data_IF_531850569568
#
_entry.id   IF_531850569568
#
_cell.length_a   1.000
_cell.length_b   1.000
_cell.length_c   1.000
_cell.angle_alpha   90.00
_cell.angle_beta   90.00
_cell.angle_gamma   90.00
#
_symmetry.space_group_name_H-M   'P 1'
#
loop_
_entity.id
_entity.type
_entity.pdbx_description
1 polymer ?
#
# COMPACT_ATOMS: atom_id res chain seq x y z
N UNK A 1 -55.08 -3.26 3.65
CA UNK A 1 -55.88 -2.54 2.33
C UNK A 1 -55.13 -0.74 2.71
N UNK A 2 -54.51 -0.01 2.48
CA UNK A 2 -54.41 0.94 2.07
C UNK A 2 -54.34 2.30 3.35
N UNK A 3 -53.59 3.25 3.83
CA UNK A 3 -52.97 3.77 2.75
C UNK A 3 -51.46 4.52 3.24
N UNK A 4 -51.00 4.70 1.92
CA UNK A 4 -50.14 6.06 1.52
C UNK A 4 -49.01 6.18 2.30
N UNK A 5 -47.99 6.10 1.85
CA UNK A 5 -46.88 7.40 1.41
C UNK A 5 -47.27 8.60 1.59
N UNK A 6 -45.94 9.24 2.40
CA UNK A 6 -45.40 10.95 2.08
C UNK A 6 -44.45 10.78 2.58
N UNK A 7 -42.91 10.91 1.85
CA UNK A 7 -41.43 11.95 2.37
C UNK A 7 -41.35 12.86 3.11
N UNK A 8 -40.48 12.90 3.40
CA UNK A 8 -39.55 13.87 3.77
C UNK A 8 -39.69 14.40 5.20
N UNK A 9 -38.70 14.44 6.17
CA UNK A 9 -38.02 15.37 6.62
C UNK A 9 -36.88 15.11 7.31
N UNK A 10 -35.47 15.92 6.89
CA UNK A 10 -34.04 16.33 7.41
C UNK A 10 -34.16 16.37 9.30
N UNK A 11 -33.39 15.31 9.82
CA UNK A 11 -32.99 16.17 11.35
C UNK A 11 -31.66 15.45 10.94
N UNK A 12 -30.15 15.54 11.21
CA UNK A 12 -29.15 16.69 11.72
C UNK A 12 -29.09 16.26 13.58
N UNK A 13 -28.19 16.35 13.99
CA UNK A 13 -27.43 15.87 15.03
C UNK A 13 -27.68 14.62 15.82
N UNK A 14 -26.61 13.55 16.23
CA UNK A 14 -25.22 14.54 17.61
C UNK A 14 -24.50 13.70 17.39
N UNK A 15 -22.89 14.01 17.50
CA UNK A 15 -21.94 13.72 18.33
C UNK A 15 -22.35 13.43 19.70
N UNK A 16 -22.26 11.64 19.62
CA UNK A 16 -22.22 11.04 21.41
C UNK A 16 -21.03 11.04 21.78
N UNK A 17 -20.42 10.93 22.48
CA UNK A 17 -19.05 11.16 23.73
C UNK A 17 -19.00 9.61 24.04
N UNK A 18 -17.57 9.34 23.67
CA UNK A 18 -17.27 8.33 24.83
C UNK A 18 -16.94 8.27 25.93
N UNK A 19 -17.93 8.00 26.62
CA UNK A 19 -17.56 8.00 28.07
C UNK A 19 -17.56 7.16 28.65
N UNK A 20 -16.25 6.30 29.04
CA UNK A 20 -15.76 5.64 30.28
C UNK A 20 -17.08 4.53 30.94
N UNK A 21 -16.28 3.48 30.89
CA UNK A 21 -16.51 2.50 32.56
C UNK A 21 -15.51 1.07 32.26
N UNK A 22 -14.59 0.91 32.82
CA UNK A 22 -14.76 -0.06 34.35
C UNK A 22 -15.20 -1.40 33.15
N UNK A 23 -14.29 -2.79 33.61
CA UNK A 23 -13.58 -3.19 34.78
C UNK A 23 -14.21 -4.19 35.64
N UNK A 24 -13.30 -5.53 35.20
CA UNK A 24 -13.58 -6.57 35.94
C UNK A 24 -14.71 -7.68 35.91
N UNK A 25 -14.22 -9.06 35.51
CA UNK A 25 -14.64 -10.42 35.83
C UNK A 25 -15.70 -10.89 35.12
N UNK A 26 -15.48 -11.68 34.01
CA UNK A 26 -16.38 -12.72 33.36
C UNK A 26 -15.43 -13.86 33.14
N UNK A 27 -15.29 -14.85 34.18
CA UNK A 27 -14.48 -16.48 33.59
C UNK A 27 -15.00 -17.69 32.31
N UNK A 28 -14.80 -17.09 31.35
CA UNK A 28 -15.11 -18.10 30.47
C UNK A 28 -14.31 -17.87 29.19
N UNK A 29 -14.17 -19.03 28.74
CA UNK A 29 -13.56 -20.05 27.98
C UNK A 29 -12.24 -19.17 26.87
N UNK A 30 -11.15 -20.22 26.54
CA UNK A 30 -10.16 -19.90 26.07
C UNK A 30 -10.28 -19.26 24.46
N UNK A 31 -9.84 -18.42 24.43
CA UNK A 31 -9.27 -17.28 23.05
C UNK A 31 -7.85 -17.81 23.67
N UNK A 32 -7.46 -18.72 22.66
CA UNK A 32 -6.02 -19.29 21.95
C UNK A 32 -5.68 -18.24 21.63
N UNK A 33 -4.95 -17.17 22.03
CA UNK A 33 -4.12 -16.43 20.93
C UNK A 33 -3.21 -17.08 20.26
N UNK A 34 -4.14 -17.06 18.57
CA UNK A 34 -3.54 -17.23 17.78
C UNK A 34 -2.53 -16.27 17.52
N UNK A 35 -0.96 -16.77 18.03
CA UNK A 35 -0.26 -16.18 17.58
C UNK A 35 -0.05 -16.01 15.95
N UNK A 36 -0.69 -15.32 14.97
CA UNK A 36 -0.23 -14.82 13.47
C UNK A 36 1.14 -15.34 13.42
N UNK A 37 1.75 -16.33 13.45
CA UNK A 37 2.66 -16.72 12.18
C UNK A 37 3.00 -15.58 11.29
N UNK A 38 3.63 -14.90 11.76
CA UNK A 38 4.18 -14.16 10.49
C UNK A 38 4.88 -15.12 9.74
N UNK A 39 4.04 -15.84 8.27
CA UNK A 39 4.97 -16.78 7.40
C UNK A 39 5.93 -15.66 7.11
N UNK A 40 7.41 -16.27 7.55
CA UNK A 40 8.39 -15.32 6.73
C UNK A 40 7.94 -15.29 5.14
N UNK A 41 8.51 -15.12 4.65
CA UNK A 41 7.84 -14.51 3.04
C UNK A 41 9.02 -15.61 2.37
N UNK A 42 8.87 -16.77 1.85
CA UNK A 42 10.40 -16.92 0.90
C UNK A 42 10.52 -15.85 0.63
N UNK A 43 11.67 -16.15 0.44
CA UNK A 43 12.35 -15.01 -0.77
C UNK A 43 12.23 -15.66 -1.70
N UNK A 44 11.19 -14.16 -2.75
CA UNK A 44 11.04 -14.89 -4.16
C UNK A 44 11.85 -14.07 -5.14
N UNK A 45 12.32 -14.98 -6.06
CA UNK A 45 13.32 -14.38 -6.61
C UNK A 45 12.43 -13.53 -8.01
N UNK A 46 12.54 -12.56 -7.98
CA UNK A 46 11.85 -11.45 -8.77
C UNK A 46 12.30 -12.35 -10.55
N UNK A 47 10.86 -12.60 -11.01
CA UNK A 47 11.17 -12.70 -12.43
C UNK A 47 12.14 -11.62 -13.51
N UNK A 48 12.30 -11.46 -14.70
CA UNK A 48 13.25 -10.94 -15.32
C UNK A 48 12.57 -9.50 -15.40
N UNK A 49 11.32 -9.27 -15.73
CA UNK A 49 10.35 -8.32 -15.78
C UNK A 49 9.99 -7.64 -14.93
N UNK A 50 9.90 -8.47 -13.98
CA UNK A 50 9.41 -7.81 -12.42
C UNK A 50 10.66 -7.08 -11.92
N UNK A 51 11.74 -7.50 -12.24
CA UNK A 51 13.02 -7.01 -11.85
C UNK A 51 13.46 -5.63 -12.14
N UNK A 52 13.09 -5.83 -13.44
CA UNK A 52 13.86 -4.56 -14.05
C UNK A 52 12.81 -3.38 -13.87
N UNK A 53 11.06 -3.54 -13.42
CA UNK A 53 10.44 -2.76 -12.89
C UNK A 53 10.87 -2.63 -11.55
N UNK A 54 10.87 -3.17 -11.13
CA UNK A 54 11.42 -3.21 -9.64
C UNK A 54 12.68 -1.85 -9.17
N UNK A 55 13.79 -2.48 -9.79
CA UNK A 55 15.14 -1.31 -10.41
C UNK A 55 14.92 -0.23 -10.51
N UNK A 56 14.12 0.18 -11.32
CA UNK A 56 13.66 1.92 -12.06
C UNK A 56 12.36 2.19 -10.95
N UNK A 57 11.83 1.31 -9.88
CA UNK A 57 11.20 2.19 -8.98
C UNK A 57 11.65 1.96 -7.37
N UNK A 58 12.56 1.41 -7.55
CA UNK A 58 13.68 1.21 -6.64
C UNK A 58 14.39 2.65 -6.50
N UNK A 59 15.11 2.29 -7.55
CA UNK A 59 15.44 4.08 -7.99
C UNK A 59 15.02 5.36 -7.87
N UNK A 60 14.07 5.06 -8.24
CA UNK A 60 12.69 6.55 -8.38
C UNK A 60 12.49 6.85 -6.44
N UNK A 61 12.27 5.60 -5.43
CA UNK A 61 12.21 5.70 -4.15
C UNK A 61 13.14 6.55 -3.68
N UNK A 62 14.62 6.00 -4.33
CA UNK A 62 15.70 6.43 -3.78
C UNK A 62 16.18 8.08 -3.50
N UNK A 63 15.56 8.21 -4.96
CA UNK A 63 15.40 10.06 -5.61
C UNK A 63 14.75 10.71 -4.98
N UNK A 64 13.64 10.14 -4.46
CA UNK A 64 12.24 10.75 -3.99
C UNK A 64 12.61 11.16 -2.16
N UNK A 65 13.12 10.42 -1.51
CA UNK A 65 13.56 10.67 -0.65
C UNK A 65 14.79 11.56 0.02
N UNK A 66 15.42 11.59 -1.52
CA UNK A 66 16.73 13.16 -1.00
C UNK A 66 16.18 14.12 -1.47
N UNK A 67 14.66 14.48 -2.08
CA UNK A 67 14.59 15.68 -2.51
C UNK A 67 13.10 16.34 -1.98
N UNK A 68 13.27 17.67 -1.62
CA UNK A 68 12.82 18.31 -1.47
C UNK A 68 11.36 18.46 -2.17
N UNK A 69 10.50 18.32 -2.01
CA UNK A 69 9.01 18.23 -2.61
C UNK A 69 8.30 19.36 -3.57
N UNK A 70 9.04 20.12 -4.85
CA UNK A 70 9.11 21.35 -4.83
C UNK A 70 8.74 21.24 -6.46
N UNK A 71 8.85 19.89 -6.82
CA UNK A 71 8.29 19.20 -8.45
C UNK A 71 7.68 18.05 -9.16
N UNK A 72 6.26 17.90 -8.72
CA UNK A 72 5.85 16.66 -9.00
C UNK A 72 5.85 16.08 -10.45
N UNK A 73 6.29 16.96 -11.29
CA UNK A 73 6.11 17.20 -12.67
C UNK A 73 7.74 16.85 -13.04
N UNK A 74 8.55 17.19 -12.37
CA UNK A 74 9.60 16.54 -12.55
C UNK A 74 10.10 15.05 -12.55
N UNK A 75 9.36 14.59 -11.37
CA UNK A 75 9.29 13.51 -10.95
C UNK A 75 9.00 12.25 -11.84
N UNK A 76 7.43 13.14 -12.34
CA UNK A 76 6.91 12.04 -13.35
C UNK A 76 7.60 12.10 -14.43
N UNK A 77 8.41 13.20 -15.02
CA UNK A 77 9.54 13.44 -16.22
C UNK A 77 10.71 12.15 -15.92
N UNK A 78 11.10 12.00 -15.00
CA UNK A 78 12.43 11.43 -14.56
C UNK A 78 11.47 9.86 -14.36
N UNK A 79 10.56 9.74 -13.98
CA UNK A 79 10.50 7.99 -14.12
C UNK A 79 10.10 7.98 -15.54
N UNK A 80 9.09 8.89 -16.22
CA UNK A 80 9.23 8.04 -17.66
C UNK A 80 10.57 8.01 -18.54
N UNK A 81 11.54 8.87 -17.96
CA UNK A 81 12.70 8.36 -18.53
C UNK A 81 12.78 7.32 -18.59
N UNK A 82 13.31 6.87 -17.34
CA UNK A 82 13.91 5.65 -16.81
C UNK A 82 13.36 4.53 -17.22
N UNK A 83 11.75 4.26 -17.24
CA UNK A 83 10.72 3.34 -17.98
C UNK A 83 11.31 3.00 -19.50
N UNK A 84 11.16 4.63 -19.91
CA UNK A 84 11.90 4.24 -21.55
C UNK A 84 12.98 3.47 -21.90
N UNK A 85 14.26 4.04 -20.78
CA UNK A 85 15.42 3.41 -21.01
C UNK A 85 15.22 1.79 -20.69
N UNK A 86 14.67 1.20 -19.80
CA UNK A 86 14.09 0.12 -19.51
C UNK A 86 13.51 -0.67 -20.34
N UNK A 87 12.93 0.42 -21.57
CA UNK A 87 11.81 -0.71 -22.06
C UNK A 87 10.64 -0.80 -21.84
N UNK A 88 9.87 -0.53 -21.15
CA UNK A 88 8.45 0.09 -20.47
C UNK A 88 7.46 1.11 -20.89
N UNK A 89 6.61 0.89 -20.95
CA UNK A 89 5.86 2.15 -20.77
C UNK A 89 5.17 2.50 -19.48
N UNK A 90 4.93 4.18 -19.41
CA UNK A 90 4.48 4.86 -17.89
C UNK A 90 3.04 3.68 -17.54
N UNK A 91 2.46 2.73 -18.46
CA UNK A 91 1.42 2.50 -18.00
C UNK A 91 1.44 1.14 -17.79
N UNK A 92 2.45 0.06 -18.34
CA UNK A 92 2.90 -0.79 -18.22
C UNK A 92 3.63 -0.84 -16.47
N UNK A 93 4.02 -0.26 -16.22
CA UNK A 93 4.87 0.33 -14.64
C UNK A 93 3.66 0.53 -13.96
N UNK A 94 2.43 1.59 -14.30
CA UNK A 94 1.55 1.94 -13.16
C UNK A 94 0.59 0.34 -12.91
N UNK A 95 0.40 -0.56 -13.76
CA UNK A 95 -0.13 -1.77 -13.85
C UNK A 95 0.44 -2.71 -12.76
N UNK A 96 1.61 -2.55 -12.94
CA UNK A 96 2.71 -3.34 -11.68
C UNK A 96 2.81 -2.32 -10.70
N UNK A 97 2.75 -1.62 -10.37
CA UNK A 97 3.03 -0.80 -9.30
C UNK A 97 1.38 -0.98 -8.52
N UNK A 98 0.16 -0.51 -9.15
CA UNK A 98 -1.02 -0.72 -8.59
C UNK A 98 -1.26 -2.06 -7.86
N UNK A 99 -0.41 -3.06 -8.93
CA UNK A 99 -0.63 -4.61 -8.16
C UNK A 99 0.10 -4.50 -7.25
N UNK A 100 0.93 -4.02 -6.45
CA UNK A 100 1.61 -4.32 -5.72
C UNK A 100 0.81 -4.25 -4.39
N UNK A 101 0.00 -3.05 -4.23
CA UNK A 101 -1.22 -3.44 -3.21
C UNK A 101 -1.77 -4.50 -3.04
N UNK A 102 -2.10 -5.73 -3.74
CA UNK A 102 -2.89 -6.70 -4.10
C UNK A 102 -2.43 -8.36 -3.85
N UNK A 103 -0.75 -7.83 -4.35
CA UNK A 103 0.37 -9.68 -4.38
C UNK A 103 1.41 -9.44 -3.48
N UNK A 104 0.97 -10.52 -2.54
CA UNK A 104 2.52 -10.25 -1.31
C UNK A 104 3.31 -10.55 -2.48
N UNK A 105 3.01 -11.54 -3.57
CA UNK A 105 4.69 -12.21 -4.57
C UNK A 105 5.12 -11.35 -4.81
N UNK A 106 4.81 -9.66 -5.26
CA UNK A 106 5.18 -9.03 -6.12
C UNK A 106 6.45 -7.96 -4.81
N UNK A 107 5.78 -7.79 -3.70
CA UNK A 107 6.19 -7.63 -2.90
C UNK A 107 7.55 -8.04 -2.60
N UNK A 108 7.49 -9.65 -2.24
CA UNK A 108 8.66 -9.94 -2.11
C UNK A 108 9.59 -10.12 -3.03
N UNK A 109 9.04 -10.01 -4.28
CA UNK A 109 10.22 -9.91 -5.97
C UNK A 109 10.97 -8.36 -5.29
N UNK A 110 10.01 -7.35 -4.90
CA UNK A 110 10.36 -6.22 -4.90
C UNK A 110 11.27 -5.62 -3.89
N UNK A 111 11.04 -6.54 -2.75
CA UNK A 111 11.45 -6.47 -1.22
C UNK A 111 13.15 -7.04 -1.66
N UNK A 112 13.07 -8.23 -2.47
CA UNK A 112 14.66 -8.96 -2.52
C UNK A 112 15.57 -7.87 -3.70
N UNK A 113 14.60 -7.14 -4.63
CA UNK A 113 15.75 -6.07 -5.82
C UNK A 113 16.22 -5.05 -4.89
N UNK A 114 15.42 -4.07 -3.26
CA UNK A 114 15.38 -3.06 -2.53
C UNK A 114 16.49 -3.31 -1.63
N UNK A 115 16.45 -4.70 -1.66
CA UNK A 115 17.23 -5.09 0.24
C UNK A 115 18.79 -4.46 -0.03
N UNK A 116 19.27 -3.83 -0.89
CA UNK A 116 20.64 -3.43 -0.82
C UNK A 116 20.85 -2.08 -0.31
N UNK A 117 19.55 -1.36 0.11
CA UNK A 117 19.25 0.03 0.78
C UNK A 117 19.54 0.81 -0.74
N UNK A 118 19.34 2.30 -0.40
CA UNK A 118 19.50 3.18 -1.36
C UNK A 118 20.89 3.49 -1.20
N UNK A 119 21.54 4.18 -2.15
CA UNK A 119 22.82 4.47 -2.14
C UNK A 119 23.45 5.43 -1.76
N UNK A 120 24.36 5.30 -1.17
CA UNK A 120 24.95 7.08 -0.24
C UNK A 120 24.98 8.15 -1.67
N UNK A 121 24.47 8.87 -1.20
CA UNK A 121 24.45 10.26 -2.18
C UNK A 121 25.60 10.73 -2.06
#
# INVERSE_FOLDING_TARGET
MSCSDRRLARAVVSLAALALLGGTAGCGSDATAEASTAATPTATTADATTRRLAEVEWARQCTVDLASHADEQAFTTDLDARLAEAGFTHEQWKKWHDALAGSPELISQFAEVSAPGCPAA
#
